data_IF_407595927534
#
_entry.id   IF_407595927534
#
_cell.length_a   1.000
_cell.length_b   1.000
_cell.length_c   1.000
_cell.angle_alpha   90.00
_cell.angle_beta   90.00
_cell.angle_gamma   90.00
#
_symmetry.space_group_name_H-M   'P 1'
#
loop_
_entity.id
_entity.type
_entity.pdbx_description
1 polymer ?
#
# COMPACT_ATOMS: atom_id res chain seq x y z
N UNK A 1 7.39 16.82 -12.78
CA UNK A 1 6.50 15.27 -13.05
C UNK A 1 6.22 14.93 -12.14
N UNK A 2 5.52 14.38 -11.74
CA UNK A 2 5.11 13.24 -11.19
C UNK A 2 4.52 12.36 -11.53
N UNK A 3 5.93 11.17 -11.46
CA UNK A 3 5.91 9.74 -11.96
C UNK A 3 5.49 8.77 -11.07
N UNK A 4 5.14 7.81 -11.09
CA UNK A 4 5.10 6.56 -10.41
C UNK A 4 5.90 5.72 -11.05
N UNK A 5 6.27 4.80 -9.60
CA UNK A 5 7.13 4.28 -9.23
C UNK A 5 6.98 3.15 -10.89
N UNK A 6 6.26 2.47 -11.23
CA UNK A 6 6.21 2.19 -12.26
C UNK A 6 5.73 2.37 -14.22
N UNK A 7 6.11 3.84 -13.53
CA UNK A 7 5.55 4.43 -14.88
C UNK A 7 4.43 4.55 -15.33
N UNK A 8 3.43 4.33 -14.45
CA UNK A 8 1.78 4.06 -15.27
C UNK A 8 1.46 5.54 -14.53
N UNK A 9 0.32 5.93 -15.61
CA UNK A 9 -0.42 6.77 -15.66
C UNK A 9 -1.42 6.76 -14.27
N UNK A 10 -0.95 7.71 -13.08
CA UNK A 10 -2.20 8.15 -12.36
C UNK A 10 -3.37 9.16 -12.94
N UNK A 11 -4.37 8.59 -13.02
CA UNK A 11 -5.34 9.29 -13.30
C UNK A 11 -6.30 10.04 -12.34
N UNK A 12 -6.19 9.20 -10.95
CA UNK A 12 -7.11 9.90 -9.81
C UNK A 12 -6.94 9.34 -8.27
N UNK A 13 -6.29 10.34 -7.68
CA UNK A 13 -5.93 10.20 -6.37
C UNK A 13 -6.91 10.43 -5.27
N UNK A 14 -7.37 9.70 -4.68
CA UNK A 14 -8.08 9.64 -3.46
C UNK A 14 -7.99 9.60 -2.26
N UNK A 15 -8.00 10.51 -1.14
CA UNK A 15 -7.43 10.67 0.12
C UNK A 15 -8.55 10.38 0.72
N UNK A 16 -8.65 10.64 2.54
CA UNK A 16 -9.15 10.75 3.29
C UNK A 16 -9.34 13.08 3.39
N UNK A 17 -10.79 13.46 3.92
CA UNK A 17 -10.60 14.43 4.66
C UNK A 17 -9.02 14.67 6.23
N UNK A 18 -8.54 14.00 5.65
CA UNK A 18 -7.29 14.00 6.95
C UNK A 18 -6.91 15.58 7.10
N UNK A 19 -6.27 16.22 7.07
CA UNK A 19 -6.00 17.60 6.93
C UNK A 19 -4.41 17.39 7.09
N UNK A 20 -3.45 16.23 6.69
CA UNK A 20 -1.94 16.12 6.45
C UNK A 20 -2.29 15.84 4.89
N UNK A 21 -2.81 15.39 4.07
CA UNK A 21 -2.46 15.75 2.84
C UNK A 21 -3.51 17.12 2.03
N UNK A 22 -3.70 17.89 2.91
CA UNK A 22 -4.40 19.32 1.97
C UNK A 22 -3.76 20.17 2.09
N UNK A 23 -2.44 19.81 2.06
CA UNK A 23 -1.17 21.29 2.28
C UNK A 23 -1.84 21.91 -0.27
N UNK A 24 -2.40 23.43 -0.17
CA UNK A 24 -1.96 23.45 -1.66
C UNK A 24 -1.13 23.14 -2.50
N UNK A 25 -0.06 22.75 -1.71
CA UNK A 25 0.99 22.62 -2.44
C UNK A 25 1.02 21.30 -3.18
N UNK A 26 0.51 19.90 -2.23
CA UNK A 26 0.03 18.85 -2.77
C UNK A 26 -1.19 18.60 -4.02
N UNK A 27 -2.04 19.99 -3.94
CA UNK A 27 -2.95 20.16 -4.56
C UNK A 27 -2.49 20.51 -6.01
N UNK A 28 -1.76 21.57 -6.25
CA UNK A 28 -1.35 22.34 -6.70
C UNK A 28 -0.24 20.99 -8.03
N UNK A 29 0.38 20.13 -7.32
CA UNK A 29 0.93 19.22 -8.28
C UNK A 29 0.63 18.47 -8.38
N UNK A 30 -0.51 17.62 -8.25
CA UNK A 30 -1.66 16.76 -8.77
C UNK A 30 -2.44 17.45 -9.70
N UNK A 31 -3.09 18.77 -9.91
CA UNK A 31 -3.72 19.36 -10.81
C UNK A 31 -2.83 19.64 -11.87
N UNK A 32 -1.21 19.91 -11.76
CA UNK A 32 -0.53 20.17 -12.75
C UNK A 32 0.02 19.17 -13.51
N UNK A 33 0.25 17.91 -12.67
CA UNK A 33 0.25 16.61 -13.30
C UNK A 33 -0.82 15.82 -13.95
N UNK A 34 -2.32 16.73 -14.25
CA UNK A 34 -3.34 15.82 -14.51
C UNK A 34 -4.33 15.32 -14.27
N UNK A 35 -3.92 15.14 -12.22
CA UNK A 35 -4.48 13.94 -11.91
C UNK A 35 -5.23 14.35 -10.62
N UNK A 36 -6.93 13.55 -11.24
CA UNK A 36 -7.66 14.15 -9.77
C UNK A 36 -7.68 13.68 -8.82
N UNK A 37 -7.66 14.76 -8.32
CA UNK A 37 -7.58 14.51 -6.58
C UNK A 37 -8.72 14.48 -5.49
N UNK A 38 -9.38 13.41 -4.67
CA UNK A 38 -10.70 13.44 -4.57
C UNK A 38 -10.37 13.22 -2.72
N UNK A 39 -11.74 13.97 -2.16
CA UNK A 39 -11.74 13.54 -0.83
C UNK A 39 -12.89 12.90 -0.16
N UNK A 40 -12.98 12.07 0.42
CA UNK A 40 -13.68 11.35 0.89
C UNK A 40 -14.37 12.21 1.89
N UNK A 41 -15.58 11.63 1.96
CA UNK A 41 -16.93 12.82 2.50
C UNK A 41 -16.54 12.26 3.60
N UNK A 42 -16.81 13.60 4.71
CA UNK A 42 -16.71 13.94 6.26
C UNK A 42 -17.50 12.65 6.77
N UNK A 43 -17.08 11.39 7.86
CA UNK A 43 -18.56 10.34 8.35
C UNK A 43 -18.57 9.49 7.19
N UNK A 44 -17.77 9.08 6.46
CA UNK A 44 -18.33 8.31 5.52
C UNK A 44 -17.08 7.21 5.18
N UNK A 45 -16.19 6.49 6.13
CA UNK A 45 -14.73 5.97 5.92
C UNK A 45 -15.27 4.53 4.98
N UNK A 46 -16.26 4.32 4.58
CA UNK A 46 -16.39 3.52 3.90
C UNK A 46 -15.76 3.68 1.93
N UNK A 47 -16.01 4.87 1.83
CA UNK A 47 -15.09 5.40 1.22
C UNK A 47 -13.71 5.45 0.78
N UNK A 48 -13.40 5.34 2.11
CA UNK A 48 -11.26 4.78 1.96
C UNK A 48 -11.34 3.57 2.31
N UNK A 49 -12.43 2.09 2.61
CA UNK A 49 -12.25 1.23 2.89
C UNK A 49 -11.64 -0.08 2.60
N UNK A 50 -11.10 0.41 1.33
CA UNK A 50 -10.02 -0.62 0.61
C UNK A 50 -8.36 0.36 1.65
N UNK A 51 -8.19 1.37 1.84
CA UNK A 51 -6.91 1.99 2.12
C UNK A 51 -6.91 1.35 3.80
N UNK A 52 -7.67 1.54 4.50
CA UNK A 52 -7.92 1.55 5.53
C UNK A 52 -8.60 -0.23 6.11
N UNK A 53 -8.80 -1.19 4.87
CA UNK A 53 -8.66 -2.60 5.29
C UNK A 53 -6.94 -2.96 4.79
N UNK A 54 -6.30 -2.52 3.98
CA UNK A 54 -4.64 -2.30 4.19
C UNK A 54 -4.57 -2.52 4.70
N UNK A 55 -4.22 -0.82 5.25
CA UNK A 55 -3.37 -0.97 6.59
C UNK A 55 -3.64 -1.86 7.92
N UNK A 56 -5.42 -2.41 7.76
CA UNK A 56 -5.04 -3.12 9.63
C UNK A 56 -4.60 -4.45 8.95
N UNK A 57 -4.81 -5.00 7.70
CA UNK A 57 -3.83 -5.89 7.15
C UNK A 57 -2.36 -5.93 7.56
N UNK A 58 -1.71 -5.05 7.19
CA UNK A 58 -0.17 -4.76 7.29
C UNK A 58 -0.08 -5.02 8.67
N UNK A 59 -1.19 -4.26 9.50
CA UNK A 59 -1.01 -4.21 11.48
C UNK A 59 -0.81 -5.56 11.60
N UNK A 60 -1.76 -5.90 11.49
CA UNK A 60 -1.98 -7.56 12.03
C UNK A 60 -0.97 -8.26 11.37
N UNK A 61 -0.47 -8.60 10.42
CA UNK A 61 1.05 -9.07 9.75
C UNK A 61 2.09 -8.75 10.31
N UNK A 62 2.30 -7.60 10.77
CA UNK A 62 3.68 -7.41 11.87
C UNK A 62 3.27 -7.60 12.99
N UNK A 63 2.16 -7.42 13.46
CA UNK A 63 1.83 -8.34 15.07
C UNK A 63 2.34 -10.08 14.77
N UNK A 64 1.47 -10.80 14.06
CA UNK A 64 1.68 -12.08 13.99
C UNK A 64 3.22 -12.13 14.17
N UNK A 65 4.18 -11.37 12.60
CA UNK A 65 5.70 -11.93 12.73
C UNK A 65 6.20 -11.67 13.82
N UNK A 66 6.03 -10.21 14.64
CA UNK A 66 6.65 -10.08 15.91
C UNK A 66 6.36 -10.85 17.40
N UNK A 67 5.53 -11.66 17.54
CA UNK A 67 4.73 -12.71 18.55
C UNK A 67 5.55 -13.62 18.07
N UNK A 68 5.11 -14.26 16.81
CA UNK A 68 6.12 -15.79 16.57
C UNK A 68 7.30 -15.83 16.77
N UNK A 69 8.43 -14.30 16.23
CA UNK A 69 9.51 -14.82 16.04
C UNK A 69 10.50 -14.91 17.40
N UNK A 70 9.26 -14.07 18.04
CA UNK A 70 9.74 -13.25 19.29
C UNK A 70 10.41 -12.38 19.69
N UNK A 71 10.61 -11.43 18.44
CA UNK A 71 11.82 -10.53 18.30
C UNK A 71 11.23 -9.38 18.94
N UNK A 72 12.42 -8.46 19.63
CA UNK A 72 11.90 -6.86 20.04
C UNK A 72 10.48 -6.15 19.35
N UNK A 73 9.90 -5.22 19.91
CA UNK A 73 8.96 -4.21 18.92
C UNK A 73 9.83 -3.38 18.28
N UNK A 74 10.86 -2.47 18.62
CA UNK A 74 11.52 -1.78 17.92
C UNK A 74 11.99 -2.14 16.36
N UNK A 75 12.10 -3.58 15.83
CA UNK A 75 11.93 -4.17 14.72
C UNK A 75 10.74 -3.85 14.28
N UNK A 76 9.70 -3.23 14.30
CA UNK A 76 8.20 -3.62 14.06
C UNK A 76 8.76 -2.70 12.52
N UNK A 77 9.69 -1.59 12.21
CA UNK A 77 10.17 -1.23 10.61
C UNK A 77 9.97 -2.34 9.61
N UNK A 78 11.13 -3.63 10.01
CA UNK A 78 11.40 -4.45 9.20
C UNK A 78 10.26 -5.49 9.31
N UNK A 79 9.38 -5.81 10.49
CA UNK A 79 8.01 -6.51 10.21
C UNK A 79 7.20 -5.91 8.87
N UNK A 80 7.57 -4.48 8.94
CA UNK A 80 6.31 -3.76 7.86
C UNK A 80 6.81 -3.87 6.28
N UNK A 81 8.33 -4.05 6.16
CA UNK A 81 9.04 -4.27 4.89
C UNK A 81 8.45 -5.80 4.46
N UNK A 82 8.78 -6.81 6.02
CA UNK A 82 8.77 -8.46 5.29
C UNK A 82 7.15 -8.51 4.89
N UNK A 83 5.90 -8.01 5.65
CA UNK A 83 4.62 -7.92 5.88
C UNK A 83 4.08 -7.28 4.23
N UNK A 84 4.77 -6.35 3.55
CA UNK A 84 4.28 -5.43 2.43
C UNK A 84 4.93 -6.56 1.46
N UNK A 85 6.35 -6.67 1.46
CA UNK A 85 7.20 -7.57 0.02
C UNK A 85 6.18 -9.34 0.13
N UNK A 86 5.64 -10.11 1.48
CA UNK A 86 5.04 -11.13 1.48
C UNK A 86 3.05 -10.72 0.71
N UNK A 87 2.63 -9.70 1.08
CA UNK A 87 1.25 -9.56 0.91
C UNK A 87 1.26 -8.73 -0.66
N UNK A 88 2.55 -8.17 -1.62
CA UNK A 88 2.49 -8.14 -3.17
C UNK A 88 2.90 -9.37 -3.80
N UNK A 89 3.46 -10.85 -3.01
CA UNK A 89 3.64 -11.87 -3.42
C UNK A 89 2.86 -12.91 -3.31
N UNK A 90 1.74 -12.66 -2.66
CA UNK A 90 0.91 -13.41 -2.26
C UNK A 90 -0.17 -13.50 -3.02
N UNK A 91 -1.39 -14.64 -3.17
CA UNK A 91 -2.45 -14.82 -4.36
C UNK A 91 -3.32 -14.18 -3.38
N UNK A 92 -4.33 -13.47 -4.62
CA UNK A 92 -5.49 -12.37 -4.42
C UNK A 92 -6.60 -12.82 -4.79
N UNK A 93 -7.66 -12.83 -4.37
CA UNK A 93 -9.37 -13.10 -5.02
C UNK A 93 -9.11 -12.13 -6.21
N UNK A 94 -8.59 -11.03 -5.98
CA UNK A 94 -8.96 -10.33 -6.88
C UNK A 94 -8.23 -10.78 -8.29
N UNK A 95 -7.16 -11.23 -8.26
CA UNK A 95 -6.01 -11.36 -9.43
C UNK A 95 -6.36 -12.78 -9.92
N UNK A 96 -7.19 -13.37 -9.78
CA UNK A 96 -7.30 -15.21 -10.27
C UNK A 96 -5.93 -15.47 -10.34
N UNK A 97 -5.17 -16.55 -9.06
CA UNK A 97 -4.22 -17.13 -9.74
C UNK A 97 -2.74 -16.47 -10.31
N UNK A 98 -2.92 -14.68 -9.72
CA UNK A 98 -1.92 -14.29 -9.85
C UNK A 98 -1.58 -13.53 -8.87
N UNK A 99 -0.29 -12.98 -8.79
CA UNK A 99 0.19 -12.30 -7.17
C UNK A 99 0.34 -10.73 -7.31
N UNK A 100 0.61 -9.76 -6.73
CA UNK A 100 0.49 -8.09 -7.45
C UNK A 100 1.89 -8.15 -8.02
N UNK A 101 3.15 -8.85 -7.47
CA UNK A 101 4.28 -8.20 -8.24
C UNK A 101 4.46 -8.70 -9.48
N UNK A 102 3.89 -10.15 -10.45
CA UNK A 102 3.33 -10.60 -11.34
C UNK A 102 2.89 -9.09 -12.10
N UNK A 103 1.71 -9.08 -12.07
CA UNK A 103 1.57 -7.51 -12.48
C UNK A 103 2.19 -6.45 -12.54
N UNK A 104 2.76 -6.05 -11.31
CA UNK A 104 3.92 -4.60 -11.34
C UNK A 104 5.32 -5.27 -12.11
N UNK A 105 5.94 -6.07 -12.35
CA UNK A 105 7.01 -6.68 -12.63
C UNK A 105 6.80 -7.05 -13.76
N UNK A 106 5.92 -7.52 -14.75
CA UNK A 106 5.80 -8.61 -16.12
C UNK A 106 6.40 -9.82 -15.70
N UNK A 107 7.15 -10.69 -14.54
CA UNK A 107 7.34 -11.57 -14.63
C UNK A 107 7.14 -11.97 -13.10
N UNK A 108 7.25 -13.52 -13.00
CA UNK A 108 6.89 -14.40 -11.96
C UNK A 108 8.05 -13.73 -10.63
N UNK A 109 7.61 -13.41 -9.49
CA UNK A 109 8.30 -12.87 -8.30
C UNK A 109 9.43 -14.07 -7.94
N UNK A 110 10.86 -13.60 -7.65
CA UNK A 110 11.97 -14.41 -7.46
C UNK A 110 11.59 -14.55 -5.51
N UNK A 111 11.59 -15.57 -5.53
CA UNK A 111 11.04 -16.15 -3.64
C UNK A 111 12.04 -16.59 -2.39
N UNK A 112 12.84 -16.58 -3.42
CA UNK A 112 14.66 -16.84 -2.67
C UNK A 112 15.24 -16.47 -1.91
N UNK A 113 14.84 -14.97 -1.52
CA UNK A 113 15.04 -14.23 -0.58
C UNK A 113 13.94 -14.58 0.91
N UNK A 114 13.19 -14.97 0.44
CA UNK A 114 12.20 -15.31 1.84
C UNK A 114 13.11 -16.58 2.65
N UNK A 115 12.84 -15.70 3.68
CA UNK A 115 13.12 -16.60 5.39
C UNK A 115 12.02 -16.35 6.40
N UNK A 116 12.10 -17.10 7.55
CA UNK A 116 11.70 -16.82 8.42
C UNK A 116 11.70 -15.63 9.22
N UNK A 117 10.62 -14.67 9.24
CA UNK A 117 10.73 -13.52 10.13
C UNK A 117 11.81 -13.59 11.63
#
# INVERSE_FOLDING_TARGET
MTEAHFNTKLSRFRCDNGREYISHEIKDIFEESGIQFEFTIRYTPQQNGVAERMNRTIAEKIRCMLLESGTQKCLWTEAVLTAVYLINRSLTEALKNKVPAELWYGSLPNLKKLRIF
#
